data_IF_894881738757
#
_entry.id   IF_894881738757
#
_cell.length_a   1.000
_cell.length_b   1.000
_cell.length_c   1.000
_cell.angle_alpha   90.00
_cell.angle_beta   90.00
_cell.angle_gamma   90.00
#
_symmetry.space_group_name_H-M   'P 1'
#
loop_
_entity.id
_entity.type
_entity.pdbx_description
1 polymer ?
#
# COMPACT_ATOMS: atom_id res chain seq x y z
N UNK A 1 -15.54 -14.38 -13.58
CA UNK A 1 -14.53 -13.90 -14.97
C UNK A 1 -15.06 -12.31 -14.75
N UNK A 2 -16.03 -11.67 -14.45
CA UNK A 2 -16.48 -10.40 -14.28
C UNK A 2 -15.21 -9.65 -13.05
N UNK A 3 -15.37 -10.72 -12.06
CA UNK A 3 -14.35 -9.69 -10.94
C UNK A 3 -12.87 -10.02 -11.27
N UNK A 4 -12.49 -10.82 -12.00
CA UNK A 4 -11.22 -10.98 -12.82
C UNK A 4 -10.60 -9.65 -13.84
N UNK A 5 -11.80 -9.44 -14.32
CA UNK A 5 -11.83 -8.48 -15.38
C UNK A 5 -11.88 -6.61 -14.49
N UNK A 6 -12.54 -6.75 -13.59
CA UNK A 6 -12.54 -5.54 -12.71
C UNK A 6 -11.02 -5.39 -11.88
N UNK A 7 -10.66 -6.30 -11.77
CA UNK A 7 -9.17 -6.35 -11.07
C UNK A 7 -8.17 -5.92 -12.14
N UNK A 8 -8.10 -6.23 -13.04
CA UNK A 8 -7.35 -6.17 -14.91
C UNK A 8 -7.54 -4.47 -14.78
N UNK A 9 -8.53 -4.08 -14.91
CA UNK A 9 -8.95 -2.64 -15.19
C UNK A 9 -8.63 -1.49 -13.74
N UNK A 10 -8.28 -2.26 -12.87
CA UNK A 10 -7.76 -1.62 -11.77
C UNK A 10 -6.75 -1.50 -11.89
N UNK A 11 -5.93 -2.55 -12.19
CA UNK A 11 -4.48 -2.49 -11.89
C UNK A 11 -3.70 -1.88 -13.19
N UNK A 12 -4.69 -1.75 -14.42
CA UNK A 12 -4.23 -0.87 -15.44
C UNK A 12 -4.68 0.80 -15.26
N UNK A 13 -5.77 0.76 -15.11
CA UNK A 13 -5.75 2.56 -14.79
C UNK A 13 -4.98 2.76 -13.61
N UNK A 14 -4.95 2.33 -12.35
CA UNK A 14 -3.59 2.85 -11.28
C UNK A 14 -2.47 2.58 -11.95
N UNK A 15 -1.72 1.92 -13.10
CA UNK A 15 -0.64 1.84 -13.71
C UNK A 15 -0.43 3.46 -14.87
N UNK A 16 -1.74 3.58 -15.65
CA UNK A 16 -1.71 4.90 -16.00
C UNK A 16 -1.69 5.99 -15.56
N UNK A 17 -2.44 6.10 -14.27
CA UNK A 17 -2.70 7.19 -13.63
C UNK A 17 -0.91 7.59 -12.95
N UNK A 18 -0.12 6.81 -12.69
CA UNK A 18 1.23 6.31 -12.06
C UNK A 18 2.05 6.76 -13.27
N UNK A 19 1.65 6.51 -14.67
CA UNK A 19 2.90 7.03 -15.44
C UNK A 19 2.51 8.26 -15.59
N UNK A 20 1.35 8.77 -15.79
CA UNK A 20 1.01 10.23 -16.41
C UNK A 20 1.22 10.96 -15.66
N UNK A 21 0.76 10.80 -14.09
CA UNK A 21 0.92 12.17 -13.25
C UNK A 21 2.21 11.97 -12.37
N UNK A 22 3.79 11.03 -12.78
CA UNK A 22 4.62 10.59 -12.85
C UNK A 22 5.34 11.66 -11.27
N UNK A 23 5.36 12.75 -11.88
CA UNK A 23 5.91 13.93 -11.05
C UNK A 23 4.83 14.88 -10.41
N UNK A 24 3.58 14.47 -10.55
CA UNK A 24 2.93 15.04 -8.99
C UNK A 24 2.58 14.03 -7.88
N UNK A 25 3.05 15.38 -7.10
CA UNK A 25 3.42 15.85 -5.67
C UNK A 25 3.16 14.52 -4.67
N UNK A 26 1.55 13.94 -5.08
CA UNK A 26 1.02 13.13 -4.31
C UNK A 26 1.25 11.39 -4.59
N UNK A 27 2.10 11.47 -5.97
CA UNK A 27 2.18 10.25 -6.63
C UNK A 27 3.39 9.73 -6.62
N UNK A 28 4.28 11.12 -6.40
CA UNK A 28 5.63 10.97 -5.90
C UNK A 28 5.83 10.69 -4.78
N UNK A 29 5.24 11.38 -3.34
CA UNK A 29 4.92 10.85 -2.52
C UNK A 29 4.80 9.64 -2.20
N UNK A 30 4.06 9.18 -2.80
CA UNK A 30 3.29 7.88 -2.42
C UNK A 30 3.94 6.38 -2.71
N UNK A 31 4.30 7.09 -3.64
CA UNK A 31 5.73 6.33 -4.64
C UNK A 31 7.00 5.72 -3.79
N UNK A 32 7.44 7.14 -2.65
CA UNK A 32 8.50 7.43 -1.87
C UNK A 32 8.05 6.45 -0.57
N UNK A 33 6.80 6.56 -0.16
CA UNK A 33 6.54 6.31 1.07
C UNK A 33 4.86 4.76 1.10
N UNK A 34 5.40 3.93 0.31
CA UNK A 34 4.64 3.03 -0.35
C UNK A 34 4.16 1.81 1.14
N UNK A 35 5.48 1.76 2.39
CA UNK A 35 5.60 1.02 3.15
C UNK A 35 4.33 1.75 4.37
N UNK A 36 4.86 3.07 4.46
CA UNK A 36 3.67 3.98 5.38
C UNK A 36 1.82 3.56 5.01
N UNK A 37 1.99 3.61 3.70
CA UNK A 37 0.58 3.57 2.94
C UNK A 37 -0.12 2.38 3.40
N UNK A 38 1.19 1.36 2.81
CA UNK A 38 0.13 0.03 3.02
C UNK A 38 -0.09 -0.12 5.11
N UNK A 39 0.35 0.07 5.98
CA UNK A 39 0.60 0.06 7.47
C UNK A 39 -0.73 0.39 7.48
N UNK A 40 -0.87 2.06 7.52
CA UNK A 40 -2.11 2.75 7.24
C UNK A 40 -3.30 2.14 6.90
N UNK A 41 -3.28 1.59 5.57
CA UNK A 41 -4.32 0.53 5.25
C UNK A 41 -4.77 0.19 5.71
N UNK A 42 -3.99 -1.03 6.36
CA UNK A 42 -3.85 -2.31 7.11
C UNK A 42 -4.56 -2.00 8.59
N UNK A 43 -4.25 -0.75 9.44
CA UNK A 43 -4.48 -0.19 10.17
C UNK A 43 -6.34 -0.10 10.33
N UNK A 44 -6.29 0.84 9.36
CA UNK A 44 -8.09 1.10 8.96
C UNK A 44 -8.76 0.12 8.78
N UNK A 45 -8.51 -0.89 7.98
CA UNK A 45 -8.98 -2.13 7.51
C UNK A 45 -9.13 -3.31 8.99
N UNK A 46 -8.05 -3.27 9.38
CA UNK A 46 -8.05 -3.89 10.94
C UNK A 46 -9.16 -3.21 11.93
N UNK A 47 -9.04 -1.46 12.14
CA UNK A 47 -9.56 -1.12 12.67
C UNK A 47 -11.30 -1.27 12.61
N UNK A 48 -11.64 -1.09 11.00
CA UNK A 48 -13.09 -1.63 10.75
C UNK A 48 -13.84 -2.64 10.65
N UNK A 49 -12.83 -3.85 10.49
CA UNK A 49 -13.40 -5.22 11.02
C UNK A 49 -13.59 -5.02 12.33
N UNK A 50 -12.95 -4.97 13.51
CA UNK A 50 -12.93 -4.71 14.63
C UNK A 50 -14.58 -4.08 14.67
N UNK A 51 -14.15 -3.17 14.82
CA UNK A 51 -16.06 -2.23 15.16
C UNK A 51 -16.89 -2.36 14.21
N UNK A 52 -16.28 -2.84 13.11
CA UNK A 52 -18.26 -3.03 12.37
C UNK A 52 -18.63 -4.61 12.04
N UNK A 53 -17.63 -5.55 12.47
CA UNK A 53 -17.74 -7.17 11.64
C UNK A 53 -17.02 -8.26 13.37
N UNK A 54 -17.58 -7.59 13.73
CA UNK A 54 -17.44 -8.36 15.33
C UNK A 54 -17.00 -9.66 15.11
N UNK A 55 -17.73 -10.40 14.23
CA UNK A 55 -18.32 -11.94 13.39
C UNK A 55 -16.59 -12.29 12.25
N UNK A 56 -16.59 -13.28 13.15
CA UNK A 56 -15.25 -14.13 12.11
C UNK A 56 -13.54 -12.73 11.55
N UNK A 57 -12.80 -12.65 13.16
CA UNK A 57 -11.98 -11.85 12.83
C UNK A 57 -10.74 -12.04 12.50
N UNK A 58 -10.92 -13.89 12.40
CA UNK A 58 -9.56 -14.61 12.76
C UNK A 58 -8.20 -14.40 11.32
N UNK A 59 -9.55 -14.51 10.01
CA UNK A 59 -8.10 -14.52 8.61
C UNK A 59 -8.11 -12.83 8.28
N UNK A 60 -9.10 -12.30 8.81
CA UNK A 60 -8.64 -10.86 8.42
C UNK A 60 -7.95 -9.90 9.31
N UNK A 61 -7.39 -10.41 10.60
CA UNK A 61 -6.44 -10.18 11.98
C UNK A 61 -5.34 -10.65 11.11
N UNK A 62 -4.71 -11.68 10.55
CA UNK A 62 -4.17 -12.53 10.17
C UNK A 62 -3.38 -11.71 8.80
N UNK A 63 -4.38 -11.86 7.92
CA UNK A 63 -3.97 -10.97 6.68
C UNK A 63 -3.63 -9.59 6.76
N UNK A 64 -4.16 -8.87 8.42
CA UNK A 64 -3.76 -7.26 8.36
C UNK A 64 -2.32 -7.34 8.72
N UNK A 65 -1.62 -8.36 9.81
CA UNK A 65 -0.71 -8.73 10.42
C UNK A 65 0.49 -9.01 8.99
N UNK A 66 0.30 -9.86 7.98
CA UNK A 66 1.02 -9.91 6.54
C UNK A 66 1.19 -8.44 6.04
N UNK A 67 0.05 -8.10 6.06
CA UNK A 67 -0.07 -6.43 5.05
C UNK A 67 1.21 -5.41 6.13
N UNK A 68 0.84 -5.45 7.36
CA UNK A 68 1.78 -4.54 7.95
C UNK A 68 3.10 -5.13 8.25
N UNK A 69 3.33 -6.41 8.01
CA UNK A 69 5.15 -6.84 7.92
C UNK A 69 5.51 -6.30 6.58
N UNK A 70 4.53 -6.61 5.61
CA UNK A 70 4.59 -5.92 4.34
C UNK A 70 5.33 -4.67 4.19
N UNK A 71 4.55 -3.86 4.80
CA UNK A 71 4.28 -2.83 5.21
C UNK A 71 5.84 -1.94 5.59
N UNK A 72 6.20 -2.68 6.79
CA UNK A 72 7.29 -2.48 7.31
C UNK A 72 8.35 -3.00 6.36
N UNK A 73 8.44 -3.97 5.32
CA UNK A 73 9.80 -4.00 4.78
C UNK A 73 10.10 -3.19 3.55
N UNK A 74 8.67 -2.30 3.21
CA UNK A 74 8.82 -1.58 2.17
C UNK A 74 9.31 -0.34 2.75
N UNK A 75 9.13 0.06 4.11
CA UNK A 75 9.17 1.22 4.80
C UNK A 75 11.03 1.65 4.72
N UNK A 76 11.37 0.16 5.11
CA UNK A 76 13.10 -0.19 5.06
C UNK A 76 13.62 -0.39 4.37
N UNK A 77 12.54 -0.36 3.13
CA UNK A 77 13.45 -0.39 1.74
C UNK A 77 13.56 1.04 0.76
N UNK A 78 12.11 1.60 0.96
CA UNK A 78 12.14 3.13 1.01
C UNK A 78 12.73 4.04 1.53
N UNK A 79 13.06 3.63 2.92
CA UNK A 79 14.11 4.46 4.11
C UNK A 79 15.89 4.61 2.99
N UNK A 80 16.08 3.25 2.41
CA UNK A 80 17.31 2.75 2.19
C UNK A 80 17.47 3.47 0.97
N UNK A 81 16.31 3.66 0.03
CA UNK A 81 16.66 4.38 -1.35
C UNK A 81 17.05 6.22 -1.04
N UNK A 82 15.82 6.51 -0.13
CA UNK A 82 16.29 7.90 0.14
C UNK A 82 17.35 8.27 0.61
N UNK A 83 18.31 7.37 1.02
CA UNK A 83 19.50 7.88 1.92
C UNK A 83 20.48 7.57 0.76
N UNK A 84 20.28 6.38 -0.28
CA UNK A 84 21.36 6.52 -1.03
C UNK A 84 21.30 7.56 -1.95
N UNK A 85 20.04 7.85 -2.74
CA UNK A 85 20.32 9.08 -3.35
C UNK A 85 20.22 10.66 -2.94
N UNK A 86 20.56 10.42 -1.44
CA UNK A 86 21.07 11.80 -0.29
C UNK A 86 22.13 11.54 -0.57
N UNK A 87 23.52 10.49 -0.59
CA UNK A 87 24.82 10.53 -1.11
C UNK A 87 25.26 10.95 -2.54
N UNK A 88 24.74 11.02 -3.60
CA UNK A 88 25.17 10.76 -4.58
C UNK A 88 24.72 12.31 -5.30
N UNK A 89 24.34 13.37 -4.52
CA UNK A 89 23.99 14.93 -4.44
C UNK A 89 25.10 15.58 -3.57
#
# INVERSE_FOLDING_TARGET
>A
MLLSIAILLIIWGAYLIGKKYKDSFLISYGRRKRGLIIIVSSLLLLSFFVFVKNDGLFPVVLFSILLIGLGIYYLIHDSKRDSEGKKEN
#
